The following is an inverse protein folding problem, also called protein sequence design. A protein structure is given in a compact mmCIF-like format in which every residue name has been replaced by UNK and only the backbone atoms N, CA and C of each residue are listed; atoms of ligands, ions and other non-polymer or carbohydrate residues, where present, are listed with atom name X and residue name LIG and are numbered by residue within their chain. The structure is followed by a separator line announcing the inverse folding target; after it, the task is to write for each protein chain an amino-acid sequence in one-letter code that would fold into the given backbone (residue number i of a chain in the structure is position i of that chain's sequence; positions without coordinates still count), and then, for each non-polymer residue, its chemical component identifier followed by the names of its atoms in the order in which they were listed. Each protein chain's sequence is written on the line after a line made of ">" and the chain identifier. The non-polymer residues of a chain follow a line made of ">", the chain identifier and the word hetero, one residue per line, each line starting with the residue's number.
data_IF_667771125849
#
_entry.id   IF_667771125849
#
_cell.length_a   1.000
_cell.length_b   1.000
_cell.length_c   1.000
_cell.angle_alpha   90.00
_cell.angle_beta   90.00
_cell.angle_gamma   90.00
#
_symmetry.space_group_name_H-M   'P 1'
#
loop_
_entity.id
_entity.type
_entity.pdbx_description
1 polymer ?
#
# COMPACT_ATOMS: atom_id res chain seq x y z
N UNK A 1 6.60 1.91 25.13
CA UNK A 1 5.15 1.62 25.59
C UNK A 1 5.17 1.90 26.97
N UNK A 2 5.83 1.92 28.07
CA UNK A 2 4.92 1.90 29.48
C UNK A 2 4.76 3.79 29.93
N UNK A 3 5.02 4.94 29.20
CA UNK A 3 4.82 6.22 29.82
C UNK A 3 3.11 6.12 29.15
N UNK A 4 2.54 6.14 28.56
CA UNK A 4 1.20 6.55 28.07
C UNK A 4 -0.01 5.26 28.30
N UNK A 5 -0.87 5.81 29.16
CA UNK A 5 -2.05 4.88 29.33
C UNK A 5 -2.55 4.42 28.18
N UNK A 6 -3.31 3.41 28.49
CA UNK A 6 -4.10 2.81 27.47
C UNK A 6 -5.39 3.45 27.62
N UNK A 7 -6.35 3.44 26.75
CA UNK A 7 -7.53 4.67 26.66
C UNK A 7 -8.27 4.04 25.86
N UNK A 8 -9.78 4.14 26.46
CA UNK A 8 -10.47 3.13 25.55
C UNK A 8 -11.16 3.53 24.68
N UNK A 9 -11.25 5.09 24.42
CA UNK A 9 -11.67 5.91 22.96
C UNK A 9 -10.95 6.57 22.52
N UNK A 10 -10.84 6.88 21.13
CA UNK A 10 -9.81 7.84 20.38
C UNK A 10 -10.14 9.26 20.63
N UNK A 11 -11.59 9.32 20.82
CA UNK A 11 -12.30 10.91 21.43
C UNK A 11 -11.56 11.36 22.52
N UNK A 12 -11.76 10.80 23.16
CA UNK A 12 -11.36 10.53 24.70
C UNK A 12 -9.70 11.24 24.69
N UNK A 13 -9.21 10.47 23.67
CA UNK A 13 -7.64 10.60 24.11
C UNK A 13 -7.29 12.28 22.94
N UNK A 14 -8.51 12.51 21.90
CA UNK A 14 -8.28 13.76 21.09
C UNK A 14 -8.77 14.90 22.21
N UNK A 15 -9.74 14.85 23.16
CA UNK A 15 -10.01 16.00 23.77
C UNK A 15 -9.29 15.85 24.45
N UNK A 16 -8.98 15.22 25.77
CA UNK A 16 -8.27 15.44 26.82
C UNK A 16 -7.00 15.37 26.91
N UNK A 17 -5.92 15.05 25.94
CA UNK A 17 -4.71 15.08 25.55
C UNK A 17 -4.12 15.86 24.31
N UNK A 18 -4.79 16.40 23.32
CA UNK A 18 -5.11 17.28 22.46
C UNK A 18 -3.67 17.23 21.73
N UNK A 19 -3.49 15.77 21.40
CA UNK A 19 -1.84 15.28 20.70
C UNK A 19 -1.62 16.25 19.59
N UNK A 20 -0.24 16.78 19.13
CA UNK A 20 -0.12 17.32 18.22
C UNK A 20 -0.05 16.49 16.65
N UNK A 21 0.17 15.11 16.98
CA UNK A 21 -0.18 14.13 15.90
C UNK A 21 -0.90 12.86 16.15
N UNK A 22 -1.65 12.41 15.55
CA UNK A 22 -2.22 10.80 15.62
C UNK A 22 -1.91 10.36 14.71
N UNK A 23 -1.37 8.94 14.86
CA UNK A 23 -0.86 7.88 14.45
C UNK A 23 -2.28 6.80 13.98
N UNK A 24 -2.69 6.54 13.38
CA UNK A 24 -3.74 5.48 12.88
C UNK A 24 -3.29 4.65 11.93
N UNK A 25 -2.80 3.70 12.70
CA UNK A 25 -2.51 1.59 12.18
C UNK A 25 -3.55 0.93 12.22
N UNK A 26 -5.13 1.59 12.48
CA UNK A 26 -6.31 0.32 12.41
C UNK A 26 -6.04 -0.40 11.24
N UNK A 27 -7.37 -0.92 10.90
CA UNK A 27 -8.04 -1.62 9.41
C UNK A 27 -8.42 -0.63 8.80
N UNK A 28 -8.34 -0.75 7.58
CA UNK A 28 -8.36 0.15 6.46
C UNK A 28 -9.81 0.83 6.11
N UNK A 29 -10.70 0.27 6.73
CA UNK A 29 -11.88 0.62 6.65
C UNK A 29 -12.61 1.67 7.50
N UNK A 30 -11.41 1.55 8.93
CA UNK A 30 -11.58 2.65 9.47
C UNK A 30 -10.70 3.93 9.58
N UNK A 31 -10.02 4.36 8.73
CA UNK A 31 -9.23 5.01 8.58
C UNK A 31 -9.77 6.30 8.01
N UNK A 32 -10.58 6.18 7.50
CA UNK A 32 -11.15 8.09 7.13
C UNK A 32 -11.49 8.42 8.15
N UNK A 33 -12.35 7.88 8.90
CA UNK A 33 -13.19 8.26 9.84
C UNK A 33 -12.53 8.84 11.48
N UNK A 34 -11.19 7.80 11.48
CA UNK A 34 -10.35 8.55 12.01
C UNK A 34 -9.75 10.05 11.85
N UNK A 35 -8.75 9.36 10.53
CA UNK A 35 -8.41 10.61 10.18
C UNK A 35 -8.77 12.15 10.27
N UNK A 36 -10.21 11.71 10.23
CA UNK A 36 -10.68 13.39 9.46
C UNK A 36 -11.23 14.41 11.38
N UNK A 37 -11.63 13.09 11.95
CA UNK A 37 -11.58 12.94 13.38
C UNK A 37 -9.96 13.65 14.01
N UNK A 38 -9.27 12.94 13.94
CA UNK A 38 -7.90 13.57 13.79
C UNK A 38 -7.78 15.19 13.77
N UNK A 39 -8.15 15.33 12.07
CA UNK A 39 -7.67 16.47 11.39
C UNK A 39 -8.91 18.01 12.32
N UNK A 40 -10.29 17.69 12.32
CA UNK A 40 -11.04 18.32 13.61
C UNK A 40 -10.63 18.77 15.15
N UNK A 41 -10.31 17.55 15.42
CA UNK A 41 -9.26 17.88 16.85
C UNK A 41 -8.12 19.06 16.56
N UNK A 42 -7.58 19.01 15.33
CA UNK A 42 -6.60 19.69 15.06
C UNK A 42 -4.93 18.84 14.91
N UNK A 43 -5.31 17.82 14.75
CA UNK A 43 -3.97 16.92 15.01
C UNK A 43 -3.26 17.04 13.55
N UNK A 44 -1.92 16.84 13.46
CA UNK A 44 -1.22 16.07 12.09
C UNK A 44 -1.77 14.69 11.98
N UNK A 45 -2.11 14.51 10.82
CA UNK A 45 -1.90 12.84 10.82
C UNK A 45 -0.99 11.92 10.32
N UNK A 46 -0.72 10.75 10.72
CA UNK A 46 -0.07 9.85 10.33
C UNK A 46 -0.94 8.75 10.09
N UNK A 47 -1.19 8.21 8.62
CA UNK A 47 -1.99 7.22 8.50
C UNK A 47 -1.35 5.88 7.56
N UNK A 48 -1.51 4.44 8.50
CA UNK A 48 -1.06 3.68 7.33
C UNK A 48 -2.10 3.16 5.95
N UNK A 49 -1.52 2.96 4.95
CA UNK A 49 -2.09 2.25 3.55
C UNK A 49 -2.84 1.08 3.76
N UNK A 50 -3.91 1.01 2.76
CA UNK A 50 -4.39 2.45 1.87
C UNK A 50 -4.64 3.48 2.94
N UNK A 51 -4.90 4.77 1.85
CA UNK A 51 -5.46 5.80 2.94
C UNK A 51 -7.06 5.63 3.24
N UNK A 52 -7.67 4.55 2.16
CA UNK A 52 -9.40 4.74 2.15
C UNK A 52 -9.43 3.36 1.22
N UNK A 53 -10.44 2.83 1.75
CA UNK A 53 -11.20 1.71 1.04
C UNK A 53 -11.73 2.03 -0.06
N UNK A 54 -12.39 3.62 -0.17
CA UNK A 54 -12.90 3.79 -1.49
C UNK A 54 -12.07 5.75 -1.89
N UNK A 55 -12.44 5.97 -2.86
CA UNK A 55 -11.84 7.17 -3.57
C UNK A 55 -12.57 8.43 -2.95
N UNK A 56 -13.48 8.04 -2.58
CA UNK A 56 -14.60 9.28 -1.95
C UNK A 56 -14.11 9.26 -0.42
N UNK A 57 -13.83 8.18 0.31
CA UNK A 57 -13.64 8.67 1.77
C UNK A 57 -11.74 9.18 1.92
N UNK A 58 -11.05 8.57 0.63
CA UNK A 58 -9.72 9.00 0.63
C UNK A 58 -9.93 10.54 0.03
N UNK A 59 -10.52 10.84 -0.63
CA UNK A 59 -11.02 12.64 -0.64
C UNK A 59 -11.40 13.23 0.26
N UNK A 60 -12.15 12.30 1.04
CA UNK A 60 -12.68 13.35 2.53
C UNK A 60 -11.74 13.11 3.53
N UNK A 61 -10.77 12.58 3.86
CA UNK A 61 -9.89 12.74 4.30
C UNK A 61 -8.64 13.86 3.72
N UNK A 62 -8.36 14.04 2.19
CA UNK A 62 -7.64 14.77 1.95
C UNK A 62 -8.44 16.37 2.06
N UNK A 63 -9.70 16.29 1.98
CA UNK A 63 -10.56 17.57 1.76
C UNK A 63 -9.78 18.06 3.61
N UNK A 64 -10.43 17.53 4.49
CA UNK A 64 -9.98 17.62 6.20
C UNK A 64 -9.19 17.78 6.24
N UNK A 65 -7.94 17.36 5.99
CA UNK A 65 -6.49 17.99 6.15
C UNK A 65 -6.38 19.53 5.42
N UNK A 66 -6.75 19.98 4.33
CA UNK A 66 -6.94 20.75 3.92
C UNK A 66 -7.83 22.18 4.64
N UNK A 67 -8.75 21.78 5.16
CA UNK A 67 -9.86 22.80 5.46
C UNK A 67 -9.20 22.93 6.97
N UNK A 68 -8.61 21.87 7.86
CA UNK A 68 -7.96 22.17 8.96
C UNK A 68 -6.87 22.52 8.95
N UNK A 69 -5.94 23.16 7.88
CA UNK A 69 -4.71 23.46 7.71
C UNK A 69 -3.50 22.67 7.91
N UNK A 70 -3.56 21.22 8.40
CA UNK A 70 -2.92 19.90 8.70
C UNK A 70 -1.94 19.23 7.56
N UNK A 71 -1.22 18.41 8.22
CA UNK A 71 -0.64 17.35 7.51
C UNK A 71 -0.77 15.94 7.48
N UNK A 72 -0.83 15.48 6.16
CA UNK A 72 -1.65 13.97 6.38
C UNK A 72 -0.32 13.79 5.57
N UNK A 73 0.66 12.15 6.10
CA UNK A 73 1.38 11.60 5.50
C UNK A 73 0.85 9.87 5.87
N UNK A 74 0.78 9.51 4.32
CA UNK A 74 0.43 7.96 4.17
C UNK A 74 1.87 7.12 4.56
N UNK A 75 1.29 5.89 5.46
CA UNK A 75 2.49 4.84 5.37
C UNK A 75 3.15 4.08 4.63
N UNK A 76 3.50 5.02 3.36
CA UNK A 76 4.44 4.57 2.15
C UNK A 76 5.77 4.23 2.63
N UNK A 77 5.84 3.29 3.61
CA UNK A 77 7.68 2.68 3.74
C UNK A 77 8.55 2.69 2.60
N UNK A 78 8.02 2.46 1.97
CA UNK A 78 8.93 1.87 0.35
C UNK A 78 9.81 3.58 -0.42
N UNK A 79 9.61 4.63 0.17
CA UNK A 79 10.07 6.12 0.10
C UNK A 79 11.07 6.11 0.49
N UNK A 80 10.77 5.76 1.88
CA UNK A 80 12.06 5.65 3.14
C UNK A 80 13.50 4.49 2.88
N UNK A 81 12.79 3.34 2.40
CA UNK A 81 13.84 1.97 2.69
C UNK A 81 15.01 2.63 1.54
N UNK A 82 15.89 2.75 2.05
CA UNK A 82 17.74 2.70 1.07
C UNK A 82 17.58 1.96 -0.67
N UNK A 83 16.89 0.45 -0.20
CA UNK A 83 17.13 -0.31 -1.45
C UNK A 83 15.82 -0.19 -2.44
N UNK A 84 14.96 0.67 -2.15
CA UNK A 84 13.95 1.11 -2.94
C UNK A 84 14.10 2.88 -3.89
N UNK A 85 14.89 3.76 -2.80
CA UNK A 85 15.16 5.03 -2.86
C UNK A 85 16.28 4.74 -4.25
N UNK A 86 17.10 3.34 -4.19
CA UNK A 86 18.43 3.60 -5.10
C UNK A 86 17.71 3.16 -6.66
N UNK A 87 16.76 1.87 -6.17
CA UNK A 87 15.85 1.63 -7.16
C UNK A 87 15.52 2.71 -8.32
N UNK A 88 14.54 3.60 -7.34
CA UNK A 88 13.79 4.39 -8.17
C UNK A 88 15.15 5.40 -8.80
N UNK A 89 16.13 6.10 -8.30
CA UNK A 89 16.78 6.87 -8.70
C UNK A 89 18.05 6.59 -10.25
N UNK A 90 18.27 4.98 -9.72
CA UNK A 90 18.54 3.84 -10.76
C UNK A 90 18.03 3.83 -12.25
N UNK A 91 16.82 3.42 -12.00
CA UNK A 91 15.53 2.94 -12.98
C UNK A 91 15.11 4.67 -13.82
N UNK A 92 15.43 5.39 -12.67
CA UNK A 92 14.83 6.79 -13.14
C UNK A 92 16.30 7.21 -14.68
N UNK A 93 17.49 6.86 -14.68
CA UNK A 93 18.83 6.86 -15.23
C UNK A 93 18.39 6.17 -16.53
N UNK A 94 17.90 5.32 -16.58
CA UNK A 94 17.41 4.69 -17.50
C UNK A 94 16.19 5.24 -18.98
N UNK A 95 15.88 5.79 -18.43
CA UNK A 95 14.32 6.30 -19.01
C UNK A 95 13.86 5.68 -19.54
N UNK A 96 12.16 6.30 -19.78
CA UNK A 96 10.72 5.53 -20.08
C UNK A 96 11.15 5.63 -21.65
N UNK A 97 9.77 4.57 -22.40
CA UNK A 97 9.33 3.65 -21.44
C UNK A 97 9.93 2.97 -20.67
N UNK A 98 9.12 2.56 -19.53
CA UNK A 98 9.62 1.16 -18.52
C UNK A 98 8.70 0.29 -18.62
N UNK A 99 9.11 -1.02 -18.93
CA UNK A 99 8.25 -2.35 -18.40
C UNK A 99 8.58 -2.19 -16.71
N UNK A 100 7.86 -2.55 -15.46
CA UNK A 100 7.65 -2.67 -14.55
C UNK A 100 7.25 -4.13 -13.98
N UNK A 101 7.62 -5.04 -13.27
CA UNK A 101 7.39 -6.39 -12.68
C UNK A 101 7.74 -6.38 -11.65
N UNK A 102 6.41 -6.63 -10.87
CA UNK A 102 6.59 -6.76 -9.32
C UNK A 102 5.50 -8.08 -9.02
N UNK A 103 5.77 -8.48 -7.69
CA UNK A 103 5.65 -9.76 -7.32
C UNK A 103 5.16 -9.67 -5.84
N UNK A 104 4.14 -9.91 -5.06
CA UNK A 104 4.13 -10.17 -3.45
C UNK A 104 3.62 -11.30 -3.07
N UNK A 105 4.09 -12.35 -3.71
CA UNK A 105 3.61 -13.67 -3.30
C UNK A 105 4.00 -14.34 -2.03
N UNK A 106 2.91 -14.64 -0.70
CA UNK A 106 3.53 -14.83 0.78
C UNK A 106 2.56 -15.67 0.60
N UNK A 107 3.50 -16.79 1.29
CA UNK A 107 3.21 -18.15 0.87
C UNK A 107 2.83 -17.90 3.14
N UNK A 108 1.65 -18.49 3.79
CA UNK A 108 1.58 -17.73 5.24
C UNK A 108 0.97 -19.24 5.60
N UNK A 109 1.05 -19.88 6.80
CA UNK A 109 0.49 -21.03 7.94
C UNK A 109 0.27 -20.15 9.24
N UNK A 110 -0.66 -21.33 9.92
CA UNK A 110 -1.14 -20.85 10.85
C UNK A 110 -1.41 -19.64 11.33
N UNK A 111 -0.73 -18.46 12.47
CA UNK A 111 -0.89 -17.31 13.06
C UNK A 111 -0.88 -16.45 11.79
N UNK A 112 -0.06 -16.57 10.97
CA UNK A 112 0.23 -15.68 9.86
C UNK A 112 -0.74 -15.34 8.49
N UNK A 113 -1.28 -16.86 8.73
CA UNK A 113 -2.56 -17.06 7.87
C UNK A 113 -4.05 -16.49 7.96
N UNK A 114 -4.00 -16.75 9.87
CA UNK A 114 -4.96 -15.98 10.32
C UNK A 114 -5.19 -14.39 10.47
N UNK A 115 -4.09 -13.54 10.51
CA UNK A 115 -3.74 -12.14 10.21
C UNK A 115 -4.05 -11.82 9.11
N UNK A 116 -3.67 -12.70 7.60
CA UNK A 116 -3.88 -12.08 6.29
C UNK A 116 -5.58 -12.49 6.09
N UNK A 117 -6.36 -13.33 6.60
CA UNK A 117 -7.74 -13.45 6.75
C UNK A 117 -8.26 -12.14 7.31
N UNK A 118 -7.54 -11.71 8.33
CA UNK A 118 -8.63 -10.62 9.25
C UNK A 118 -7.89 -9.20 8.67
N UNK A 119 -6.82 -8.95 7.40
CA UNK A 119 -6.74 -7.69 6.48
C UNK A 119 -7.87 -8.00 5.50
N UNK A 120 -8.14 -9.09 4.85
CA UNK A 120 -8.94 -9.73 3.77
C UNK A 120 -10.22 -9.33 4.07
N UNK A 121 -10.67 -9.13 5.56
CA UNK A 121 -11.99 -9.17 5.70
C UNK A 121 -11.90 -7.18 4.98
N UNK A 122 -11.23 -6.45 5.20
CA UNK A 122 -11.21 -5.42 4.45
C UNK A 122 -11.09 -4.91 2.65
N UNK A 123 -9.43 -5.70 2.68
CA UNK A 123 -8.81 -4.81 1.44
C UNK A 123 -7.64 -6.38 1.24
N UNK A 124 -7.68 -6.70 -0.39
CA UNK A 124 -7.37 -7.77 -0.85
C UNK A 124 -6.00 -7.68 -0.87
N UNK A 125 -5.05 -8.81 -1.19
CA UNK A 125 -3.35 -8.13 -1.60
C UNK A 125 -3.08 -7.50 -2.75
N UNK A 126 -4.03 -7.28 -3.63
CA UNK A 126 -3.74 -6.86 -4.78
C UNK A 126 -4.18 -5.19 -4.59
N UNK A 127 -4.67 -5.12 -3.29
CA UNK A 127 -4.47 -3.27 -3.05
C UNK A 127 -3.99 -3.15 -2.34
N UNK A 128 -3.80 -3.93 -0.97
CA UNK A 128 -3.41 -3.73 -0.18
C UNK A 128 -1.74 -3.64 0.33
N UNK A 129 -1.04 -4.41 -0.61
CA UNK A 129 0.37 -4.42 -1.31
C UNK A 129 0.65 -3.54 -2.37
N UNK A 130 -0.52 -4.08 -3.48
CA UNK A 130 0.01 -3.08 -4.61
C UNK A 130 -0.07 -1.41 -4.72
N UNK A 131 -0.38 -0.87 -3.70
CA UNK A 131 -0.30 0.50 -3.39
C UNK A 131 1.17 1.00 -3.35
N UNK A 132 1.63 0.01 -2.49
CA UNK A 132 3.06 0.06 -2.61
C UNK A 132 4.22 0.13 -3.95
N UNK A 133 3.77 -0.95 -4.72
CA UNK A 133 4.26 -1.02 -6.21
C UNK A 133 3.76 0.01 -7.22
N UNK A 134 2.68 0.72 -6.98
CA UNK A 134 2.30 1.51 -7.82
C UNK A 134 2.69 3.01 -7.46
N UNK A 135 2.86 3.34 -6.08
CA UNK A 135 3.64 4.07 -5.67
C UNK A 135 4.90 4.36 -6.33
N UNK A 136 5.63 3.47 -6.22
CA UNK A 136 7.05 2.97 -6.94
C UNK A 136 7.09 3.21 -8.49
N UNK A 137 6.00 3.13 -9.38
CA UNK A 137 6.09 3.09 -10.56
C UNK A 137 5.75 4.55 -10.83
N UNK A 138 4.86 5.03 -10.37
CA UNK A 138 4.50 6.77 -10.28
C UNK A 138 5.69 7.33 -10.56
N UNK A 139 6.20 7.31 -8.83
CA UNK A 139 7.81 7.87 -8.77
C UNK A 139 8.99 7.69 -9.56
N UNK A 140 9.13 6.65 -10.67
CA UNK A 140 9.79 6.23 -12.01
C UNK A 140 9.53 6.85 -13.12
N UNK A 141 8.06 6.65 -13.33
CA UNK A 141 7.81 6.94 -15.03
C UNK A 141 7.39 8.98 -14.80
N UNK A 142 6.82 8.89 -14.01
CA UNK A 142 5.89 10.72 -13.86
C UNK A 142 5.34 10.91 -14.72
N UNK A 143 4.93 9.85 -15.55
CA UNK A 143 3.54 10.12 -16.44
C UNK A 143 2.27 9.32 -16.02
N UNK A 144 1.00 9.48 -16.48
CA UNK A 144 -0.14 9.73 -15.85
C UNK A 144 -0.52 8.35 -15.99
N UNK A 145 -1.59 6.86 -15.26
CA UNK A 145 -2.09 5.69 -15.93
C UNK A 145 -2.97 6.45 -16.32
N UNK A 146 -3.03 5.87 -17.50
CA UNK A 146 -4.54 6.03 -18.35
C UNK A 146 -5.37 4.59 -18.02
N UNK A 147 -4.81 3.03 -17.75
CA UNK A 147 -6.05 2.12 -18.35
C UNK A 147 -5.51 1.17 -16.85
N UNK A 148 -6.34 0.56 -16.09
CA UNK A 148 -6.15 -0.58 -15.32
C UNK A 148 -6.71 -1.64 -15.90
N UNK A 149 -6.23 -2.89 -15.40
CA UNK A 149 -6.88 -4.33 -15.86
C UNK A 149 -6.25 -5.17 -14.77
N UNK A 150 -7.55 -5.49 -14.36
CA UNK A 150 -7.14 -6.75 -13.13
C UNK A 150 -7.80 -7.61 -13.59
N UNK A 151 -7.50 -8.71 -12.32
CA UNK A 151 -8.18 -10.28 -12.30
C UNK A 151 -7.57 -10.99 -10.53
N UNK A 152 -8.84 -11.67 -10.11
CA UNK A 152 -8.34 -11.97 -9.19
C UNK A 152 -8.99 -13.19 -9.31
N UNK A 153 -8.80 -14.22 -7.88
CA UNK A 153 -9.47 -15.69 -7.93
C UNK A 153 -9.35 -16.08 -5.79
N UNK A 154 -10.15 -16.40 -5.83
CA UNK A 154 -10.47 -16.67 -4.46
C UNK A 154 -9.85 -18.65 -4.30
N UNK A 155 -8.46 -18.94 -3.63
CA UNK A 155 -8.07 -19.82 -3.58
C UNK A 155 -8.48 -20.72 -2.07
N UNK A 156 -9.33 -20.21 -1.11
CA UNK A 156 -9.55 -20.78 -0.32
C UNK A 156 -11.20 -20.58 0.42
N UNK A 157 -11.40 -21.84 0.60
CA UNK A 157 -13.03 -21.62 0.76
C UNK A 157 -12.97 -20.97 2.61
N UNK A 158 -12.06 -20.29 3.46
CA UNK A 158 -12.17 -19.27 4.36
C UNK A 158 -12.03 -17.65 4.15
N UNK A 159 -11.48 -18.12 3.01
CA UNK A 159 -11.77 -16.17 2.19
C UNK A 159 -13.09 -16.03 2.18
N UNK A 160 -13.65 -15.06 2.79
CA UNK A 160 -15.30 -14.42 2.07
C UNK A 160 -15.12 -14.31 0.29
N UNK A 161 -16.92 -15.11 0.11
CA UNK A 161 -17.09 -15.24 -1.61
C UNK A 161 -16.89 -14.22 -2.39
N UNK A 162 -16.98 -12.86 -1.81
CA UNK A 162 -16.92 -11.38 -2.38
C UNK A 162 -15.08 -11.14 -2.47
N UNK A 163 -14.40 -11.96 -1.74
CA UNK A 163 -12.61 -11.69 -1.70
C UNK A 163 -12.03 -12.14 -2.58
N UNK A 164 -10.62 -11.90 -2.94
CA UNK A 164 -9.82 -12.65 -3.67
C UNK A 164 -8.53 -12.40 -2.55
N UNK A 165 -7.43 -13.77 -2.73
CA UNK A 165 -6.61 -14.19 -1.67
C UNK A 165 -5.58 -14.45 -3.20
N UNK A 166 -5.35 -14.46 -3.57
CA UNK A 166 -4.71 -14.16 -5.57
C UNK A 166 -4.82 -13.41 -6.46
N UNK A 167 -4.30 -12.73 -6.64
CA UNK A 167 -4.34 -11.98 -8.46
C UNK A 167 -3.54 -11.08 -8.95
N UNK A 168 -3.25 -10.55 -9.94
CA UNK A 168 -2.53 -9.00 -10.87
C UNK A 168 -3.36 -8.21 -11.08
N UNK A 169 -2.96 -7.12 -11.27
CA UNK A 169 -3.09 -5.68 -11.84
C UNK A 169 -2.12 -5.42 -12.94
N UNK A 170 -2.53 -4.49 -14.18
CA UNK A 170 -1.53 -4.23 -15.08
C UNK A 170 -2.16 -2.78 -14.83
N UNK A 171 -1.31 -1.85 -15.63
CA UNK A 171 -1.10 -0.65 -15.40
C UNK A 171 -0.46 0.03 -16.63
N UNK A 172 -1.12 0.36 -17.57
CA UNK A 172 -0.91 1.48 -18.59
C UNK A 172 -0.91 3.09 -18.44
N UNK A 173 0.30 2.89 -18.74
CA UNK A 173 0.62 4.74 -18.94
C UNK A 173 0.84 5.80 -20.20
N UNK A 174 0.56 6.28 -20.16
CA UNK A 174 0.42 7.72 -21.17
C UNK A 174 1.59 7.85 -21.87
N UNK A 175 3.10 7.41 -21.20
CA UNK A 175 4.23 7.75 -22.06
C UNK A 175 4.41 6.34 -22.76
N UNK A 176 3.44 5.54 -22.93
CA UNK A 176 3.88 3.83 -23.69
C UNK A 176 4.36 2.91 -22.27
N UNK A 177 4.67 3.30 -21.14
CA UNK A 177 4.74 2.35 -20.50
C UNK A 177 4.01 1.39 -19.78
N UNK A 178 4.71 0.26 -19.06
CA UNK A 178 3.48 -0.77 -18.72
C UNK A 178 3.94 -1.36 -17.26
N UNK A 179 3.42 -1.77 -16.37
CA UNK A 179 3.27 -2.13 -15.09
C UNK A 179 2.92 -3.15 -14.89
N UNK A 180 3.13 -4.42 -14.51
CA UNK A 180 2.40 -5.88 -14.04
C UNK A 180 2.84 -5.94 -12.34
N UNK A 181 1.74 -5.85 -11.80
CA UNK A 181 2.00 -6.25 -9.91
C UNK A 181 0.99 -7.91 -9.91
N UNK A 182 1.34 -8.66 -9.64
CA UNK A 182 0.73 -9.97 -8.55
C UNK A 182 0.95 -9.99 -6.99
N UNK A 183 0.08 -10.28 -6.30
CA UNK A 183 -0.27 -10.93 -5.68
C UNK A 183 -0.72 -11.71 -5.48
N UNK A 184 -0.76 -12.66 -3.61
CA UNK A 184 -1.18 -13.86 -3.12
C UNK A 184 -0.71 -14.15 -2.16
N UNK A 185 -2.01 -14.63 -1.32
CA UNK A 185 -1.84 -14.79 0.70
C UNK A 185 -2.53 -16.32 0.44
N UNK A 186 -1.88 -16.51 1.49
CA UNK A 186 -2.66 -17.97 1.78
C UNK A 186 -1.10 -19.32 1.94
N UNK A 187 -1.59 -20.40 2.20
CA UNK A 187 -0.79 -21.64 2.62
C UNK A 187 -0.93 -22.15 1.23
N UNK A 188 -1.40 -22.19 -0.28
CA UNK A 188 -1.33 -22.65 -1.25
C UNK A 188 -0.20 -21.41 -2.00
N UNK A 189 -0.14 -20.62 -1.67
CA UNK A 189 0.99 -19.94 -2.29
C UNK A 189 2.44 -20.56 -2.64
N UNK A 190 3.00 -20.75 -3.77
CA UNK A 190 4.23 -21.17 -4.15
C UNK A 190 5.25 -20.54 -3.76
N UNK A 191 6.63 -20.84 -2.99
CA UNK A 191 7.90 -20.36 -2.56
C UNK A 191 8.61 -20.32 -3.65
N UNK A 192 8.18 -20.76 -5.00
CA UNK A 192 9.69 -20.82 -6.28
C UNK A 192 9.80 -19.59 -6.59
N UNK A 193 8.87 -18.40 -6.98
CA UNK A 193 8.52 -17.21 -7.34
C UNK A 193 8.38 -16.12 -6.58
N UNK A 194 9.14 -16.65 -5.48
CA UNK A 194 8.88 -15.42 -4.51
C UNK A 194 8.70 -14.08 -4.27
N UNK A 195 10.26 -13.63 -5.24
CA UNK A 195 10.61 -12.19 -5.60
C UNK A 195 11.17 -11.23 -6.77
N UNK A 196 10.08 -10.76 -7.71
CA UNK A 196 10.71 -10.04 -8.61
C UNK A 196 10.11 -8.43 -8.22
N UNK A 197 11.09 -7.76 -8.72
CA UNK A 197 11.55 -6.17 -8.63
C UNK A 197 12.01 -5.41 -9.76
N UNK A 198 11.66 -5.87 -10.84
CA UNK A 198 12.37 -5.79 -12.16
C UNK A 198 11.89 -4.09 -12.55
N UNK A 199 12.78 -3.27 -12.94
CA UNK A 199 12.34 -2.02 -14.21
C UNK A 199 13.44 -2.23 -15.27
N UNK A 200 12.24 -1.93 -16.54
CA UNK A 200 13.12 -2.11 -17.82
C UNK A 200 12.76 -0.74 -18.55
N UNK A 201 13.92 -0.72 -19.65
CA UNK A 201 13.92 -0.06 -20.71
C UNK A 201 14.35 -0.48 -21.70
N UNK A 202 14.56 0.90 -22.62
CA UNK A 202 15.06 1.11 -23.70
C UNK A 202 17.01 0.61 -23.42
N UNK A 203 16.88 1.62 -22.54
CA UNK A 203 18.35 1.28 -22.03
C UNK A 203 18.90 0.34 -21.01
N UNK A 204 18.54 -0.80 -20.74
CA UNK A 204 18.50 -1.38 -19.93
C UNK A 204 17.40 -1.93 -18.89
N UNK A 205 18.11 -2.46 -17.68
CA UNK A 205 17.22 -3.01 -16.19
C UNK A 205 17.97 -2.53 -15.02
N UNK A 206 16.80 -2.46 -13.84
CA UNK A 206 17.51 -2.76 -12.57
C UNK A 206 16.84 -3.69 -12.08
N UNK A 207 17.17 -4.20 -11.07
CA UNK A 207 16.11 -4.87 -10.18
C UNK A 207 17.06 -5.34 -8.36
N UNK A 208 15.90 -5.28 -7.36
CA UNK A 208 16.10 -5.57 -6.17
C UNK A 208 16.32 -7.28 -5.63
N UNK A 209 17.65 -7.24 -5.81
CA UNK A 209 17.62 -9.30 -5.89
C UNK A 209 18.10 -9.02 -4.36
N UNK A 210 17.51 -10.21 -3.77
CA UNK A 210 17.93 -10.84 -2.51
C UNK A 210 19.27 -11.22 -2.32
N UNK A 211 19.76 -10.65 -1.27
CA UNK A 211 21.18 -11.15 -1.47
C UNK A 211 21.00 -13.11 -1.08
N UNK A 212 21.70 -13.57 -2.23
CA UNK A 212 22.09 -15.34 -2.25
C UNK A 212 22.60 -15.72 -0.40
N UNK A 213 22.10 -16.03 0.17
CA UNK A 213 23.01 -16.64 1.51
C UNK A 213 23.55 -17.58 1.18
#
# INVERSE_FOLDING_TARGET
>A
LGQYGIRRSFEDVLRDEKPDVAAIATYSDSHADYAVRAFEAGCHVFVEKPLATTVADAQRVVDAAKANGRKLVIGYILRHHPSWIRLIAEARKLGGPYVFRMNLNQQSSGHTWETHKQLMRTTSPIVDCGVHYLDVMLQITDARPIEVRGMGVRLSDEVAPSMYNYGHLQVLFEDGSVGWYEAGWGPMISETAFFVKDVMSPRGCVSIVMKEG
#
